data_IF_774402721018
#
_entry.id   IF_774402721018
#
_cell.length_a   1.000
_cell.length_b   1.000
_cell.length_c   1.000
_cell.angle_alpha   90.00
_cell.angle_beta   90.00
_cell.angle_gamma   90.00
#
_symmetry.space_group_name_H-M   'P 1'
#
loop_
_entity.id
_entity.type
_entity.pdbx_description
1 polymer ?
#
# COMPACT_ATOMS: atom_id res chain seq x y z
N UNK A 1 -15.30 -7.18 -5.69
CA UNK A 1 -16.29 -6.85 -5.06
C UNK A 1 -15.98 -7.16 -3.71
N UNK A 2 -16.25 -6.30 -2.56
CA UNK A 2 -16.48 -6.46 -1.48
C UNK A 2 -17.64 -7.28 -0.88
N UNK A 3 -17.80 -7.91 -0.66
CA UNK A 3 -19.19 -8.83 -0.07
C UNK A 3 -18.82 -9.79 1.51
N UNK A 4 -18.34 -9.62 1.96
CA UNK A 4 -18.22 -10.37 3.16
C UNK A 4 -19.32 -9.97 4.87
N UNK A 5 -19.78 -10.90 4.51
CA UNK A 5 -20.84 -10.63 5.65
C UNK A 5 -20.47 -10.09 6.53
N UNK A 6 -19.64 -10.59 7.31
CA UNK A 6 -18.88 -9.72 8.20
C UNK A 6 -18.98 -8.06 8.41
N UNK A 7 -19.33 -7.49 7.09
CA UNK A 7 -19.70 -5.77 6.78
C UNK A 7 -20.38 -5.41 7.53
N UNK A 8 -21.90 -6.35 7.64
CA UNK A 8 -23.28 -5.99 8.02
C UNK A 8 -22.90 -5.43 9.31
N UNK A 9 -22.66 -6.05 10.37
CA UNK A 9 -21.96 -5.31 11.69
C UNK A 9 -21.18 -4.50 12.17
N UNK A 10 -20.65 -4.06 10.77
CA UNK A 10 -19.65 -2.48 11.01
C UNK A 10 -19.79 -1.65 10.27
N UNK A 11 -20.04 -0.05 11.07
CA UNK A 11 -20.41 0.84 10.62
C UNK A 11 -19.57 1.46 9.18
N UNK A 12 -17.97 1.04 9.38
CA UNK A 12 -17.47 1.29 8.42
C UNK A 12 -16.29 0.03 8.00
N UNK A 13 -16.38 -0.04 6.67
CA UNK A 13 -15.51 -1.40 6.09
C UNK A 13 -14.11 -0.74 6.30
N UNK A 14 -13.14 -1.88 6.89
CA UNK A 14 -11.97 -2.00 6.92
C UNK A 14 -11.43 -3.26 5.85
N UNK A 15 -10.36 -2.73 5.00
CA UNK A 15 -10.05 -3.55 3.75
C UNK A 15 -8.30 -3.81 3.54
N UNK A 16 -7.44 -4.98 3.61
CA UNK A 16 -6.22 -4.65 3.61
C UNK A 16 -6.37 -5.16 1.76
N UNK A 17 -5.44 -4.31 1.03
CA UNK A 17 -4.95 -5.05 -0.14
C UNK A 17 -3.95 -4.53 -0.29
N UNK A 18 -2.91 -5.54 -1.51
CA UNK A 18 -1.67 -5.73 -1.56
C UNK A 18 -1.76 -5.78 -3.46
N UNK A 19 -2.31 -5.44 -4.08
CA UNK A 19 -2.04 -5.34 -5.92
C UNK A 19 -1.05 -5.08 -5.58
N UNK A 20 -0.01 -5.18 -6.37
CA UNK A 20 1.08 -5.02 -7.54
C UNK A 20 2.36 -5.57 -5.75
N UNK A 21 1.71 -6.24 -5.12
CA UNK A 21 3.07 -6.91 -4.12
C UNK A 21 3.12 -8.12 -3.78
N UNK A 22 1.11 -8.78 -3.11
CA UNK A 22 1.05 -10.26 -3.00
C UNK A 22 0.29 -10.53 -4.25
N UNK A 23 -0.66 -9.56 -5.14
CA UNK A 23 -1.55 -9.85 -6.19
C UNK A 23 -1.28 -9.05 -7.11
N UNK A 24 -0.59 -9.83 -8.04
CA UNK A 24 -0.16 -9.27 -9.66
C UNK A 24 0.87 -7.92 -9.45
N UNK A 25 0.71 -7.65 -10.89
CA UNK A 25 2.06 -6.71 -10.98
C UNK A 25 1.32 -5.10 -10.92
N UNK A 26 2.24 -4.20 -10.49
CA UNK A 26 1.62 -2.54 -10.36
C UNK A 26 0.59 -2.25 -11.18
N UNK A 27 0.87 -2.55 -12.64
CA UNK A 27 -0.13 -2.02 -13.33
C UNK A 27 -1.42 -2.74 -13.38
N UNK A 28 -1.72 -3.64 -12.62
CA UNK A 28 -3.18 -4.57 -12.35
C UNK A 28 -3.86 -3.40 -11.80
N UNK A 29 -3.39 -2.63 -10.64
CA UNK A 29 -4.36 -1.86 -9.99
C UNK A 29 -5.00 -1.00 -11.12
N UNK A 30 -4.52 -0.41 -12.04
CA UNK A 30 -5.13 0.69 -13.35
C UNK A 30 -6.47 0.16 -13.58
N UNK A 31 -6.90 -1.06 -13.79
CA UNK A 31 -7.85 -2.21 -13.75
C UNK A 31 -8.71 -2.48 -13.46
N UNK A 32 -8.45 -2.24 -11.55
CA UNK A 32 -9.19 -2.58 -10.87
C UNK A 32 -10.28 -1.95 -10.27
N UNK A 33 -11.25 -2.56 -10.18
CA UNK A 33 -12.51 -1.83 -9.62
C UNK A 33 -12.99 -2.22 -8.36
N UNK A 34 -12.97 -1.31 -7.16
CA UNK A 34 -13.74 -2.01 -6.02
C UNK A 34 -15.37 -1.52 -6.32
N UNK A 35 -15.61 -2.94 -5.76
CA UNK A 35 -17.32 -2.17 -5.46
C UNK A 35 -17.74 -3.02 -4.07
N UNK A 36 -19.01 -2.39 -3.52
CA UNK A 36 -19.26 -2.79 -2.41
C UNK A 36 -21.41 -3.20 -2.22
N UNK A 37 -21.68 -3.90 -2.02
CA UNK A 37 -22.75 -4.62 -1.41
C UNK A 37 -23.17 -3.66 -0.54
N UNK A 38 -23.22 -3.56 0.81
CA UNK A 38 -23.22 -3.15 1.92
C UNK A 38 -23.87 -1.44 2.01
N UNK A 39 -23.71 -0.70 0.77
CA UNK A 39 -23.48 0.88 1.04
C UNK A 39 -22.83 1.14 2.07
N UNK A 40 -21.89 1.43 2.71
CA UNK A 40 -20.88 1.43 3.65
C UNK A 40 -19.63 2.35 2.96
N UNK A 41 -19.09 3.46 3.87
CA UNK A 41 -18.24 3.76 3.70
C UNK A 41 -16.86 2.47 3.96
N UNK A 42 -15.52 3.31 3.40
CA UNK A 42 -14.97 2.27 2.88
C UNK A 42 -13.29 2.96 3.52
N UNK A 43 -12.63 2.44 4.60
CA UNK A 43 -11.62 2.55 4.82
C UNK A 43 -10.24 1.70 4.28
N UNK A 44 -9.50 1.93 3.29
CA UNK A 44 -8.05 1.00 2.96
C UNK A 44 -7.18 0.75 3.80
N UNK A 45 -7.57 -0.32 5.08
CA UNK A 45 -6.70 -0.39 6.00
C UNK A 45 -4.96 -0.32 6.33
N UNK A 46 -4.93 -1.35 5.16
CA UNK A 46 -3.41 -1.28 4.50
C UNK A 46 -3.10 -1.44 3.10
N UNK A 47 -1.75 -0.75 2.77
CA UNK A 47 -1.76 -1.04 1.53
C UNK A 47 0.09 -0.70 1.54
N UNK A 48 0.28 -1.19 0.07
CA UNK A 48 1.82 -0.73 -0.04
C UNK A 48 2.68 -2.07 -0.18
N UNK A 49 4.16 -2.05 -0.34
CA UNK A 49 4.93 -3.30 -0.62
C UNK A 49 6.33 -3.13 -0.33
N UNK A 50 7.35 -4.17 -0.43
CA UNK A 50 8.74 -4.11 0.37
C UNK A 50 9.58 -3.36 -0.22
N UNK A 51 10.67 -2.69 0.53
CA UNK A 51 11.89 -2.51 -0.33
C UNK A 51 12.57 -1.83 0.70
N UNK A 52 14.06 -2.75 1.14
CA UNK A 52 14.93 -2.05 2.00
C UNK A 52 15.53 -1.11 1.17
N UNK A 53 15.92 0.05 2.72
CA UNK A 53 16.31 1.41 2.12
C UNK A 53 17.68 1.32 1.54
N UNK A 54 17.88 2.08 0.53
CA UNK A 54 19.21 2.26 -0.61
C UNK A 54 19.34 0.83 -1.40
N UNK A 55 18.65 -0.13 -1.53
CA UNK A 55 17.89 -0.80 -2.73
C UNK A 55 17.54 -0.54 -3.67
N UNK A 56 18.34 -0.14 -5.06
CA UNK A 56 18.22 0.19 -5.77
C UNK A 56 17.74 -0.55 -7.51
N UNK A 57 17.18 -0.12 -8.06
CA UNK A 57 17.14 -0.92 -9.75
C UNK A 57 16.20 -0.14 -10.18
N UNK A 58 15.07 -1.01 -10.93
CA UNK A 58 14.58 -0.63 -12.48
C UNK A 58 13.20 -0.75 -11.28
N UNK A 59 12.08 0.07 -11.75
CA UNK A 59 10.41 -0.09 -11.62
C UNK A 59 10.21 -1.24 -11.39
N UNK A 60 10.55 -2.08 -11.95
CA UNK A 60 9.67 -3.94 -12.22
C UNK A 60 10.52 -4.63 -11.22
N UNK A 61 11.60 -4.16 -10.68
CA UNK A 61 12.60 -5.23 -9.80
C UNK A 61 11.85 -5.37 -8.23
N UNK A 62 11.39 -5.82 -7.70
CA UNK A 62 10.86 -5.91 -6.61
C UNK A 62 12.20 -5.81 -6.01
N UNK A 63 11.53 -5.36 -4.45
CA UNK A 63 12.62 -5.61 -3.21
C UNK A 63 13.48 -3.85 -3.97
N UNK A 64 12.99 -3.23 -4.83
CA UNK A 64 13.75 -1.74 -4.74
C UNK A 64 13.11 -0.93 -4.46
N UNK A 65 13.63 0.11 -4.19
CA UNK A 65 12.98 1.81 -3.07
C UNK A 65 12.03 2.12 -4.81
N UNK A 66 12.62 1.88 -5.99
CA UNK A 66 11.88 2.37 -7.41
C UNK A 66 10.49 1.89 -7.37
N UNK A 67 10.75 0.29 -7.35
CA UNK A 67 9.72 -0.79 -7.23
C UNK A 67 8.49 -0.46 -6.06
N UNK A 68 8.41 0.06 -4.94
CA UNK A 68 7.93 0.30 -4.11
C UNK A 68 7.06 1.83 -4.25
N UNK A 69 7.88 2.56 -4.79
CA UNK A 69 7.37 4.02 -5.04
C UNK A 69 6.26 3.78 -6.84
N UNK A 70 6.94 2.65 -7.24
CA UNK A 70 5.87 2.36 -8.25
C UNK A 70 4.58 1.83 -7.82
N UNK A 71 4.66 0.84 -7.32
CA UNK A 71 3.28 0.43 -6.43
C UNK A 71 2.45 1.33 -6.04
N UNK A 72 3.12 2.28 -5.09
CA UNK A 72 2.43 3.12 -4.60
C UNK A 72 1.54 4.07 -5.62
N UNK A 73 2.28 4.60 -6.49
CA UNK A 73 1.81 5.20 -7.74
C UNK A 73 0.74 5.10 -8.71
N UNK A 74 0.42 3.25 -8.62
CA UNK A 74 -0.42 2.64 -9.03
C UNK A 74 -1.86 2.58 -8.35
N UNK A 75 -1.31 1.72 -6.96
CA UNK A 75 -2.50 2.19 -5.98
C UNK A 75 -3.25 3.37 -5.69
N UNK A 76 -2.48 4.74 -5.48
CA UNK A 76 -2.95 5.65 -5.84
C UNK A 76 -4.28 6.16 -6.35
N UNK A 77 -3.62 5.65 -7.76
CA UNK A 77 -4.78 5.99 -8.95
C UNK A 77 -5.87 5.30 -8.85
N UNK A 78 -5.72 4.05 -8.54
CA UNK A 78 -6.84 2.99 -8.09
C UNK A 78 -7.39 3.33 -6.89
N UNK A 79 -6.97 3.90 -5.65
CA UNK A 79 -7.89 4.15 -4.67
C UNK A 79 -8.17 5.52 -4.78
N UNK A 80 -8.17 6.50 -5.58
CA UNK A 80 -8.79 7.95 -6.26
C UNK A 80 -9.66 7.42 -6.96
N UNK A 81 -10.16 6.09 -7.70
CA UNK A 81 -11.55 5.88 -8.46
C UNK A 81 -12.29 4.99 -7.57
N UNK A 82 -12.19 4.79 -6.16
CA UNK A 82 -13.36 4.10 -5.53
C UNK A 82 -14.30 5.66 -4.71
N UNK A 83 -15.46 5.57 -5.04
CA UNK A 83 -16.42 6.31 -4.76
C UNK A 83 -16.67 6.78 -3.20
N UNK A 84 -16.64 5.19 -2.75
CA UNK A 84 -16.91 5.31 -0.77
C UNK A 84 -15.93 5.26 -0.21
N UNK A 85 -14.54 5.71 -0.65
CA UNK A 85 -13.52 5.55 -0.27
C UNK A 85 -13.34 7.05 0.83
N UNK A 86 -13.27 6.53 2.16
CA UNK A 86 -13.39 7.73 2.96
C UNK A 86 -12.13 7.83 4.18
N UNK A 87 -11.04 6.96 4.04
CA UNK A 87 -9.67 6.72 4.58
C UNK A 87 -9.10 5.66 3.83
N UNK A 88 -7.03 5.96 4.38
CA UNK A 88 -6.56 4.93 3.86
C UNK A 88 -5.28 4.85 4.74
N UNK A 89 -4.60 3.89 5.37
CA UNK A 89 -3.54 3.51 6.04
C UNK A 89 -2.57 2.74 5.65
N UNK A 90 -1.54 3.62 5.05
CA UNK A 90 -0.47 3.05 3.82
C UNK A 90 0.32 1.88 5.33
N UNK A 91 0.77 0.71 4.73
CA UNK A 91 1.13 -0.61 5.36
C UNK A 91 2.55 -0.45 5.43
N UNK A 92 3.89 0.31 5.93
CA UNK A 92 3.48 0.90 7.20
C UNK A 92 4.40 2.13 6.92
N UNK A 93 4.40 2.92 8.08
CA UNK A 93 5.03 3.88 8.58
C UNK A 93 6.78 3.83 8.32
N UNK A 94 6.98 2.32 9.40
CA UNK A 94 8.62 2.28 9.59
C UNK A 94 8.73 0.87 9.75
N UNK A 95 9.55 0.48 8.89
CA UNK A 95 10.32 -1.63 9.10
C UNK A 95 10.00 -1.56 10.02
N UNK A 96 9.53 -3.14 10.76
CA UNK A 96 9.59 -3.33 12.49
C UNK A 96 9.84 -5.36 12.37
N UNK A 97 10.65 -5.64 13.24
CA UNK A 97 10.82 -6.80 13.14
C UNK A 97 9.51 -7.56 13.21
N UNK A 98 9.87 -8.81 12.27
CA UNK A 98 8.86 -9.78 12.32
C UNK A 98 9.73 -11.06 11.91
N UNK A 99 9.15 -12.11 13.03
CA UNK A 99 10.16 -13.17 12.64
C UNK A 99 9.76 -14.17 11.26
N UNK A 100 8.86 -13.40 10.89
CA UNK A 100 8.38 -14.18 9.54
C UNK A 100 8.76 -13.78 8.36
N UNK A 101 9.79 -13.03 8.20
CA UNK A 101 10.70 -12.62 7.43
C UNK A 101 12.61 -12.82 6.89
N UNK A 102 12.50 -13.88 6.14
CA UNK A 102 13.44 -14.55 5.91
C UNK A 102 14.61 -14.40 4.96
N UNK A 103 14.06 -13.70 3.80
CA UNK A 103 15.10 -13.19 2.78
C UNK A 103 16.16 -12.05 3.48
N UNK A 104 17.54 -13.34 3.51
CA UNK A 104 18.29 -12.95 3.34
C UNK A 104 19.17 -11.48 3.02
N UNK A 105 19.89 -10.71 3.36
CA UNK A 105 20.29 -9.24 2.68
C UNK A 105 19.05 -8.21 2.36
N UNK A 106 17.60 -8.57 2.38
CA UNK A 106 16.46 -7.94 1.75
C UNK A 106 15.85 -7.77 3.22
N UNK A 107 15.48 -8.61 3.80
CA UNK A 107 14.10 -8.42 5.43
C UNK A 107 15.01 -9.10 6.35
N UNK A 108 15.98 -9.88 6.21
CA UNK A 108 16.78 -10.12 7.44
C UNK A 108 15.87 -9.95 9.03
N UNK A 109 15.00 -10.52 9.28
CA UNK A 109 13.49 -10.77 9.97
C UNK A 109 13.05 -8.76 10.46
N UNK A 110 13.11 -8.48 9.27
CA UNK A 110 12.73 -6.96 9.09
C UNK A 110 11.08 -7.19 8.11
N UNK A 111 9.98 -6.40 8.51
CA UNK A 111 9.27 -6.51 7.42
C UNK A 111 9.28 -4.70 6.97
N UNK A 112 9.69 -4.95 5.62
CA UNK A 112 10.23 -4.18 4.70
C UNK A 112 9.03 -2.47 4.35
N UNK A 113 8.22 -2.97 4.28
CA UNK A 113 6.66 -2.57 3.94
C UNK A 113 7.25 -0.80 4.67
N UNK A 114 8.01 -0.72 5.42
CA UNK A 114 7.88 0.89 5.78
C UNK A 114 8.41 1.71 4.87
N UNK A 115 7.82 3.06 4.78
CA UNK A 115 7.95 4.17 3.93
C UNK A 115 9.17 5.00 5.12
N UNK A 116 9.49 4.77 5.94
CA UNK A 116 10.80 4.79 6.78
C UNK A 116 11.21 3.42 6.77
N UNK A 117 12.92 3.38 7.11
CA UNK A 117 13.48 2.22 7.32
C UNK A 117 13.81 2.30 8.67
N UNK A 118 13.99 1.04 9.36
CA UNK A 118 13.96 0.79 11.07
C UNK A 118 15.16 2.20 11.49
N UNK A 119 15.88 2.65 10.94
CA UNK A 119 16.57 3.75 10.74
C UNK A 119 15.88 5.33 10.58
N UNK A 120 14.75 5.37 10.15
CA UNK A 120 14.39 6.83 9.89
C UNK A 120 14.47 7.48 8.31
N UNK A 121 15.34 6.71 7.58
CA UNK A 121 15.62 7.11 6.32
C UNK A 121 14.61 6.96 5.68
N UNK A 122 13.91 8.10 5.06
CA UNK A 122 12.96 7.99 3.89
C UNK A 122 13.27 7.31 2.64
N UNK A 123 12.26 6.61 2.44
CA UNK A 123 12.63 5.65 0.84
C UNK A 123 11.78 6.41 0.10
N UNK A 124 11.55 6.42 -1.63
CA UNK A 124 10.95 6.78 -2.77
C UNK A 124 9.40 7.20 -2.04
N UNK A 125 9.14 6.26 -1.95
CA UNK A 125 7.50 6.17 -1.35
C UNK A 125 7.01 6.55 -1.13
N UNK A 126 7.39 6.80 0.15
CA UNK A 126 7.59 7.99 1.29
C UNK A 126 7.24 9.45 0.59
N UNK A 127 7.79 9.68 -0.39
CA UNK A 127 7.85 11.24 -1.38
C UNK A 127 6.62 11.10 -2.11
N UNK A 128 6.48 9.76 -2.65
CA UNK A 128 4.86 9.84 -3.71
C UNK A 128 3.86 9.84 -2.53
N UNK A 129 3.54 9.54 -0.82
CA UNK A 129 2.56 9.20 -0.34
C UNK A 129 2.33 10.54 0.00
N UNK A 130 3.44 11.54 0.28
CA UNK A 130 3.72 12.87 1.37
C UNK A 130 3.14 14.02 0.15
N UNK A 131 3.32 13.86 -1.06
CA UNK A 131 2.83 14.33 -2.04
C UNK A 131 1.42 14.63 -2.45
N UNK A 132 1.13 12.98 -2.22
CA UNK A 132 -0.82 12.61 -2.77
C UNK A 132 -1.38 13.09 -1.41
N UNK A 133 -1.11 13.29 -0.61
CA UNK A 133 -1.45 13.75 0.82
C UNK A 133 -1.49 15.38 0.97
N UNK A 134 -0.65 15.84 0.34
CA UNK A 134 -0.74 17.37 -0.23
C UNK A 134 -1.15 17.96 -1.19
N UNK A 135 -1.67 17.09 -2.56
CA UNK A 135 -2.49 17.16 -3.30
C UNK A 135 -3.59 17.46 -3.39
N UNK A 136 -4.76 18.65 -4.21
CA UNK A 136 -6.21 18.55 -3.47
C UNK A 136 -6.43 17.54 -3.98
N UNK A 137 -6.04 16.34 -4.89
CA UNK A 137 -6.48 14.79 -5.30
C UNK A 137 -6.69 13.96 -3.51
N UNK A 138 -6.62 14.42 -2.44
CA UNK A 138 -6.21 13.91 -1.42
C UNK A 138 -7.66 14.27 -0.42
N UNK A 139 -7.95 15.34 -1.12
CA UNK A 139 -8.90 16.05 -0.25
C UNK A 139 -10.64 16.06 -0.68
N UNK A 140 -10.56 14.53 -0.84
CA UNK A 140 -12.13 14.12 -1.47
C UNK A 140 -13.39 13.90 -0.33
#
# INVERSE_FOLDING_TARGET
MLDDPLAKFLDVMGCNEYIGWYDGAPDKADRTSVQNTFDKPLVMSEFGAEAPAGSHGDEDTAWTEEYQANVYRHQLGMLQRIPFLQGMAAWILMDFRCPRRFLSGVQDYYNRKGLLSDRGEKKQAYYVLRDFYRSPAAAK
#
